data_IF_345695952878
#
_entry.id   IF_345695952878
#
_cell.length_a   1.000
_cell.length_b   1.000
_cell.length_c   1.000
_cell.angle_alpha   90.00
_cell.angle_beta   90.00
_cell.angle_gamma   90.00
#
_symmetry.space_group_name_H-M   'P 1'
#
loop_
_entity.id
_entity.type
_entity.pdbx_description
1 polymer ?
#
# COMPACT_ATOMS: atom_id res chain seq x y z
N UNK A 1 16.45 5.43 -8.03
CA UNK A 1 16.87 6.70 -7.56
C UNK A 1 15.87 6.85 -6.74
N UNK A 2 13.81 6.36 -7.60
CA UNK A 2 13.18 6.36 -6.20
C UNK A 2 12.85 5.31 -5.02
N UNK A 3 13.34 4.33 -5.29
CA UNK A 3 13.39 3.25 -4.54
C UNK A 3 13.96 3.59 -2.81
N UNK A 4 15.18 4.42 -3.01
CA UNK A 4 15.66 5.09 -1.85
C UNK A 4 15.69 6.02 -1.03
N UNK A 5 14.86 7.01 -2.00
CA UNK A 5 13.96 7.66 -1.27
C UNK A 5 13.05 7.86 -0.28
N UNK A 6 12.68 6.30 -0.15
CA UNK A 6 11.35 6.15 0.59
C UNK A 6 12.04 5.59 2.39
N UNK A 7 13.23 5.34 1.81
CA UNK A 7 13.84 4.20 2.61
C UNK A 7 13.94 5.41 4.53
N UNK A 8 14.07 6.61 4.47
CA UNK A 8 14.52 6.80 5.70
C UNK A 8 14.48 8.82 5.83
N UNK A 9 13.07 9.12 5.04
CA UNK A 9 12.76 10.39 5.73
C UNK A 9 11.13 11.10 5.95
N UNK A 10 11.14 11.20 6.86
CA UNK A 10 10.39 12.15 7.17
C UNK A 10 9.06 12.68 6.28
N UNK A 11 8.04 11.56 6.79
CA UNK A 11 7.17 10.94 4.96
C UNK A 11 5.65 11.93 5.03
N UNK A 12 5.50 12.59 6.86
CA UNK A 12 3.85 13.39 6.53
C UNK A 12 4.16 15.31 6.82
N UNK A 13 4.58 15.55 7.50
CA UNK A 13 5.02 17.12 6.92
C UNK A 13 5.83 17.24 6.06
N UNK A 14 6.33 16.52 4.98
CA UNK A 14 7.12 16.45 3.99
C UNK A 14 5.88 16.65 2.87
N UNK A 15 4.95 15.90 2.60
CA UNK A 15 4.09 15.72 1.77
C UNK A 15 3.33 16.82 1.06
N UNK A 16 3.08 17.79 1.46
CA UNK A 16 3.00 18.91 0.82
C UNK A 16 4.12 19.82 0.17
N UNK A 17 5.22 19.77 1.02
CA UNK A 17 6.37 19.95 0.73
C UNK A 17 7.12 19.33 -0.70
N UNK A 18 7.24 18.00 -0.30
CA UNK A 18 7.65 17.31 -1.64
C UNK A 18 6.55 17.28 -2.86
N UNK A 19 5.61 17.59 -2.61
CA UNK A 19 4.97 17.48 -3.80
C UNK A 19 5.09 19.06 -4.53
N UNK A 20 4.99 19.77 -3.59
CA UNK A 20 5.51 21.46 -4.43
C UNK A 20 6.53 21.29 -5.07
N UNK A 21 8.05 20.57 -4.35
CA UNK A 21 9.62 20.56 -4.39
C UNK A 21 9.52 20.09 -5.88
N UNK A 22 9.03 18.73 -5.96
CA UNK A 22 8.69 17.71 -6.92
C UNK A 22 8.09 18.35 -8.11
N UNK A 23 7.01 18.91 -7.90
CA UNK A 23 6.21 20.00 -8.97
C UNK A 23 7.09 21.20 -9.45
N UNK A 24 8.08 21.63 -9.03
CA UNK A 24 9.30 22.74 -8.74
C UNK A 24 10.44 21.89 -9.42
N UNK A 25 10.14 20.72 -9.47
CA UNK A 25 11.42 19.71 -10.47
C UNK A 25 11.14 19.27 -11.49
N UNK A 26 9.90 19.97 -11.96
CA UNK A 26 9.01 19.50 -13.22
C UNK A 26 8.36 17.97 -13.44
N UNK A 27 8.37 17.46 -12.03
CA UNK A 27 7.73 16.06 -11.65
C UNK A 27 6.25 15.86 -12.21
N UNK A 28 5.65 15.13 -13.10
CA UNK A 28 5.06 14.73 -13.59
C UNK A 28 3.92 13.73 -12.58
N UNK A 29 4.56 13.32 -11.76
CA UNK A 29 4.13 11.82 -10.52
C UNK A 29 3.99 12.72 -8.87
N UNK A 30 4.23 14.19 -9.00
CA UNK A 30 3.91 14.73 -7.63
C UNK A 30 3.16 13.88 -7.01
N UNK A 31 1.93 13.79 -8.20
CA UNK A 31 0.47 12.96 -6.48
C UNK A 31 0.66 11.72 -5.94
N UNK A 32 1.95 10.93 -6.13
CA UNK A 32 2.67 9.75 -5.66
C UNK A 32 2.85 10.11 -4.25
N UNK A 33 2.72 10.59 -3.81
CA UNK A 33 3.41 11.60 -2.08
C UNK A 33 2.19 11.83 -1.64
N UNK A 34 1.11 11.72 -2.34
CA UNK A 34 -0.33 12.17 -1.46
C UNK A 34 -0.81 10.18 -0.73
N UNK A 35 -0.93 10.12 0.51
CA UNK A 35 -1.12 8.64 1.24
C UNK A 35 -2.63 8.07 0.99
N UNK A 36 -3.60 8.56 0.38
CA UNK A 36 -4.28 7.82 -0.30
C UNK A 36 -4.26 7.48 -1.46
N UNK A 37 -2.92 7.81 -2.36
CA UNK A 37 -2.46 7.05 -3.66
C UNK A 37 -1.89 6.03 -3.31
N UNK A 38 -0.20 6.86 -2.32
CA UNK A 38 0.38 5.77 -1.76
C UNK A 38 0.02 4.29 -1.56
N UNK A 39 -1.21 4.83 -0.28
CA UNK A 39 -1.54 3.59 0.30
C UNK A 39 -2.50 2.54 -0.58
N UNK A 40 -2.52 2.93 -1.99
CA UNK A 40 -3.57 2.23 -3.00
C UNK A 40 -4.87 2.00 -3.14
N UNK A 41 -5.49 2.92 -2.35
CA UNK A 41 -7.02 3.22 -1.85
C UNK A 41 -7.99 4.10 -2.78
N UNK A 42 -6.90 5.06 -3.92
CA UNK A 42 -7.26 5.85 -5.21
C UNK A 42 -6.54 5.22 -6.23
N UNK A 43 -7.71 5.23 -7.36
CA UNK A 43 -6.92 5.09 -8.67
C UNK A 43 -7.58 5.59 -9.54
N UNK A 44 -7.03 6.41 -10.48
CA UNK A 44 -7.72 7.28 -11.82
C UNK A 44 -7.42 6.42 -12.86
N UNK A 45 -8.13 6.38 -13.96
CA UNK A 45 -7.89 5.60 -15.37
C UNK A 45 -6.75 7.16 -16.53
N UNK A 46 -6.96 7.97 -15.82
CA UNK A 46 -5.69 8.69 -16.65
C UNK A 46 -4.09 8.46 -16.15
N UNK A 47 -3.80 7.93 -15.22
CA UNK A 47 -2.41 7.64 -14.58
C UNK A 47 -2.17 6.33 -15.79
N UNK A 48 -2.76 5.64 -16.37
CA UNK A 48 -2.93 4.92 -17.49
C UNK A 48 -2.50 5.56 -18.70
N UNK A 49 -2.89 6.96 -18.94
CA UNK A 49 -2.86 7.52 -20.38
C UNK A 49 -1.12 7.82 -20.86
N UNK A 50 -0.31 7.50 -19.95
CA UNK A 50 1.20 7.43 -19.68
C UNK A 50 1.80 6.15 -20.53
N UNK A 51 1.13 4.96 -20.32
CA UNK A 51 1.36 3.89 -20.59
C UNK A 51 1.25 3.99 -22.43
N UNK A 52 0.01 4.58 -22.64
CA UNK A 52 -0.21 4.20 -24.29
C UNK A 52 0.96 5.22 -24.71
N UNK A 53 1.46 6.09 -23.75
CA UNK A 53 2.56 6.85 -24.85
C UNK A 53 4.00 5.91 -24.90
N UNK A 54 3.97 5.68 -23.87
CA UNK A 54 5.39 4.25 -24.00
C UNK A 54 4.98 3.44 -24.95
N UNK A 55 3.90 2.77 -24.80
CA UNK A 55 3.53 1.85 -25.95
C UNK A 55 4.13 1.79 -26.90
N UNK A 56 4.06 3.47 -27.73
CA UNK A 56 4.71 3.87 -28.88
C UNK A 56 6.12 2.98 -29.44
N UNK A 57 6.82 3.40 -27.95
CA UNK A 57 8.33 2.78 -28.60
C UNK A 57 8.52 1.52 -27.99
N UNK A 58 7.50 0.31 -27.17
CA UNK A 58 7.44 -0.51 -26.52
C UNK A 58 6.21 -1.30 -26.28
N UNK A 59 6.34 -2.25 -27.70
CA UNK A 59 5.37 -2.82 -28.15
C UNK A 59 4.97 -3.79 -27.15
N UNK A 60 5.23 -4.44 -26.54
CA UNK A 60 5.22 -5.15 -25.56
C UNK A 60 4.59 -4.82 -24.32
N UNK A 61 4.39 -3.45 -24.47
CA UNK A 61 3.72 -3.49 -22.80
C UNK A 61 1.97 -3.16 -22.07
N UNK A 62 1.58 -3.57 -23.55
CA UNK A 62 0.38 -3.56 -23.79
C UNK A 62 0.10 -4.89 -22.94
N UNK A 63 0.45 -6.10 -23.93
CA UNK A 63 0.50 -7.42 -23.79
C UNK A 63 1.16 -7.54 -22.35
N UNK A 64 2.62 -6.99 -21.82
CA UNK A 64 2.46 -7.55 -20.42
C UNK A 64 1.67 -7.17 -19.83
N UNK A 65 1.46 -5.58 -19.32
CA UNK A 65 0.40 -5.24 -18.45
C UNK A 65 -1.17 -6.06 -18.64
N UNK A 66 -1.59 -6.60 -19.86
CA UNK A 66 -2.74 -7.11 -19.89
C UNK A 66 -2.65 -8.92 -19.11
N UNK A 67 -1.33 -9.53 -19.48
CA UNK A 67 -1.24 -10.67 -18.55
C UNK A 67 -0.74 -10.41 -17.55
N UNK A 68 0.10 -9.69 -16.74
CA UNK A 68 0.23 -9.07 -15.33
C UNK A 68 -1.60 -8.86 -14.57
N UNK A 69 -2.34 -8.42 -15.10
CA UNK A 69 -3.41 -8.06 -15.24
C UNK A 69 -4.47 -9.12 -15.00
N UNK A 70 -4.09 -10.14 -15.70
CA UNK A 70 -4.79 -11.52 -15.83
C UNK A 70 -5.95 -11.62 -16.71
N UNK A 71 -5.98 -10.56 -17.46
CA UNK A 71 -7.03 -9.74 -18.53
C UNK A 71 -6.95 -11.25 -20.13
N UNK A 72 -5.61 -11.15 -19.82
CA UNK A 72 -5.15 -12.39 -20.81
C UNK A 72 -4.53 -13.21 -20.53
N UNK A 73 -4.29 -14.47 -20.84
CA UNK A 73 -3.76 -15.97 -20.25
C UNK A 73 -2.78 -16.34 -21.36
N UNK A 74 -2.04 -17.22 -21.53
CA UNK A 74 -1.01 -17.54 -22.47
C UNK A 74 -0.60 -18.71 -21.84
N UNK A 75 -0.31 -20.21 -22.76
CA UNK A 75 0.44 -20.84 -22.20
C UNK A 75 1.34 -20.66 -21.35
N UNK A 76 1.85 -21.04 -20.19
CA UNK A 76 3.04 -20.55 -19.90
C UNK A 76 3.26 -19.34 -19.10
N UNK A 77 2.49 -18.58 -19.05
CA UNK A 77 1.98 -17.18 -18.63
C UNK A 77 2.01 -17.44 -16.99
N UNK A 78 2.89 -16.65 -16.13
CA UNK A 78 2.29 -16.54 -14.49
C UNK A 78 1.19 -15.56 -14.18
N UNK A 79 0.95 -15.21 -12.80
CA UNK A 79 0.08 -14.54 -12.40
C UNK A 79 0.72 -13.98 -11.34
N UNK A 80 0.01 -12.80 -11.20
CA UNK A 80 0.06 -11.85 -10.01
C UNK A 80 -0.52 -12.45 -8.39
N UNK A 81 0.63 -12.50 -7.83
CA UNK A 81 -0.37 -13.00 -6.29
C UNK A 81 0.26 -12.05 -4.92
N UNK A 82 -0.06 -12.43 -3.91
CA UNK A 82 0.44 -11.78 -2.69
C UNK A 82 0.98 -12.85 -1.79
N UNK A 83 1.74 -12.15 -0.53
CA UNK A 83 2.59 -13.42 0.35
C UNK A 83 2.68 -12.06 1.50
N UNK A 84 1.79 -12.49 2.65
CA UNK A 84 2.23 -12.07 3.94
C UNK A 84 3.05 -12.25 4.75
N UNK A 85 3.97 -11.29 5.30
CA UNK A 85 4.48 -11.57 6.20
C UNK A 85 4.58 -11.72 7.88
N UNK A 86 4.50 -13.36 8.02
CA UNK A 86 3.95 -13.48 9.31
C UNK A 86 5.44 -13.54 10.71
N UNK A 87 4.97 -13.86 12.29
CA UNK A 87 6.29 -14.14 12.62
C UNK A 87 6.97 -15.08 12.54
N UNK A 88 6.59 -15.91 11.66
CA UNK A 88 7.34 -17.65 11.32
C UNK A 88 8.18 -17.06 10.13
N UNK A 89 8.14 -16.24 9.32
CA UNK A 89 8.69 -15.78 8.33
C UNK A 89 9.87 -14.64 8.59
N UNK A 90 10.20 -14.13 9.58
CA UNK A 90 11.15 -13.02 10.11
C UNK A 90 12.71 -13.60 10.76
N UNK A 91 12.86 -14.72 10.41
CA UNK A 91 13.95 -15.22 10.44
C UNK A 91 14.65 -15.14 9.13
N UNK A 92 14.14 -15.14 8.14
CA UNK A 92 14.30 -14.30 6.99
C UNK A 92 15.46 -12.85 6.80
N UNK A 93 14.83 -12.03 7.63
CA UNK A 93 15.33 -11.08 7.77
C UNK A 93 15.73 -9.83 7.04
N UNK A 94 15.19 -10.03 5.50
CA UNK A 94 15.91 -8.66 4.21
C UNK A 94 15.35 -9.64 3.24
N UNK A 95 14.72 -8.77 2.74
CA UNK A 95 14.30 -8.53 0.93
C UNK A 95 14.85 -9.70 0.34
N UNK A 96 16.09 -8.98 0.45
CA UNK A 96 16.91 -10.27 -0.73
C UNK A 96 17.23 -11.53 -0.19
N UNK A 97 17.29 -11.85 1.05
CA UNK A 97 17.07 -13.17 1.60
C UNK A 97 15.88 -13.90 1.26
N UNK A 98 14.56 -13.10 1.17
CA UNK A 98 13.24 -13.84 0.43
C UNK A 98 13.35 -13.81 -1.01
N UNK A 99 14.13 -12.89 -1.53
CA UNK A 99 13.93 -13.16 -2.74
C UNK A 99 14.54 -14.28 -3.65
N UNK A 100 15.97 -14.66 -2.57
CA UNK A 100 16.80 -15.92 -2.54
C UNK A 100 16.08 -17.09 -2.51
N UNK A 101 15.36 -17.27 -1.17
CA UNK A 101 14.09 -18.44 -1.02
C UNK A 101 13.59 -18.71 -2.16
N UNK A 102 12.36 -17.70 -2.74
CA UNK A 102 11.42 -17.71 -3.49
C UNK A 102 11.80 -18.29 -4.74
N UNK A 103 12.68 -17.75 -5.11
CA UNK A 103 13.24 -18.23 -6.65
C UNK A 103 14.03 -19.60 -6.11
N UNK A 104 14.78 -20.16 -5.31
CA UNK A 104 15.11 -21.67 -5.37
C UNK A 104 14.16 -22.36 -4.86
N UNK A 105 12.94 -21.82 -4.07
CA UNK A 105 11.61 -23.17 -3.44
C UNK A 105 10.76 -23.17 -4.35
N UNK A 106 10.41 -21.83 -4.96
CA UNK A 106 8.77 -22.23 -5.68
C UNK A 106 8.78 -21.60 -6.83
N UNK A 107 10.31 -20.53 -7.06
CA UNK A 107 10.50 -20.43 -8.69
C UNK A 107 9.43 -19.15 -8.57
N UNK A 108 9.25 -18.28 -7.31
CA UNK A 108 8.60 -16.96 -7.25
C UNK A 108 9.34 -15.78 -7.41
N UNK A 109 9.04 -14.75 -7.89
CA UNK A 109 9.56 -13.47 -8.23
C UNK A 109 9.16 -12.63 -7.50
N UNK A 110 9.40 -11.62 -6.69
CA UNK A 110 8.74 -10.99 -5.69
C UNK A 110 9.27 -9.76 -6.36
N UNK A 111 8.30 -8.77 -6.75
CA UNK A 111 8.06 -7.52 -7.73
C UNK A 111 8.33 -6.17 -6.55
N UNK A 112 7.64 -6.31 -5.42
CA UNK A 112 7.53 -4.94 -4.67
C UNK A 112 7.14 -5.33 -3.57
N UNK A 113 6.72 -4.62 -2.43
CA UNK A 113 5.94 -4.42 -1.29
C UNK A 113 5.64 -3.49 -0.63
N UNK A 114 4.29 -4.01 0.11
CA UNK A 114 2.95 -2.71 0.39
C UNK A 114 3.32 -2.94 1.84
N UNK A 115 3.11 -1.84 2.46
CA UNK A 115 3.98 -1.88 4.31
C UNK A 115 2.93 -0.70 4.99
N UNK A 116 2.69 -1.27 5.95
CA UNK A 116 1.93 -0.45 7.14
C UNK A 116 2.49 -0.24 8.10
N UNK A 117 3.03 1.03 8.54
CA UNK A 117 3.02 1.27 9.57
C UNK A 117 1.98 1.99 11.10
N UNK A 118 1.91 1.51 11.88
CA UNK A 118 0.99 1.72 12.75
C UNK A 118 1.88 2.87 13.50
N UNK A 119 0.60 4.12 13.19
CA UNK A 119 1.62 5.66 13.74
C UNK A 119 1.15 5.84 15.52
N UNK A 120 0.54 4.91 16.50
CA UNK A 120 -0.33 4.86 17.51
C UNK A 120 1.02 5.13 18.29
N UNK A 121 2.19 4.18 18.28
CA UNK A 121 3.42 3.97 19.15
C UNK A 121 4.55 4.91 18.76
N UNK A 122 4.69 6.01 17.36
CA UNK A 122 5.29 6.94 17.45
C UNK A 122 5.64 8.30 18.52
N UNK A 123 6.85 7.95 19.30
CA UNK A 123 6.87 9.21 20.08
C UNK A 123 6.59 10.98 19.78
N UNK A 124 6.26 11.38 20.57
CA UNK A 124 5.40 12.70 20.18
C UNK A 124 6.57 13.52 20.32
N UNK A 125 8.20 13.55 19.78
CA UNK A 125 8.80 14.03 18.84
C UNK A 125 8.96 13.76 17.92
N UNK A 126 8.80 12.72 16.94
CA UNK A 126 8.87 12.37 15.50
C UNK A 126 7.71 13.46 14.74
N UNK A 127 7.92 14.49 14.41
CA UNK A 127 6.64 15.39 13.78
C UNK A 127 6.11 14.72 12.82
N UNK A 128 5.46 13.42 12.94
CA UNK A 128 4.55 13.15 12.27
C UNK A 128 3.09 14.00 12.75
N UNK A 129 2.59 14.67 12.49
CA UNK A 129 1.73 15.66 12.32
C UNK A 129 0.69 15.45 11.31
N UNK A 130 -0.12 14.42 10.55
CA UNK A 130 -1.54 14.61 10.94
C UNK A 130 -1.81 15.65 11.61
N UNK A 131 -2.64 16.85 11.14
CA UNK A 131 -3.51 18.13 11.60
C UNK A 131 -4.48 17.10 12.24
N UNK A 132 -4.16 16.55 13.15
CA UNK A 132 -5.34 16.61 14.10
C UNK A 132 -5.34 17.51 14.88
N UNK A 133 -5.76 18.93 14.84
CA UNK A 133 -6.05 19.62 15.92
C UNK A 133 -5.94 19.41 17.28
N UNK A 134 -4.78 19.17 17.73
CA UNK A 134 -4.84 19.04 19.49
C UNK A 134 -5.73 20.04 20.18
N UNK A 135 -7.16 20.05 19.43
CA UNK A 135 -8.22 20.83 20.60
C UNK A 135 -8.74 19.74 20.93
N UNK A 136 -8.85 19.67 22.34
CA UNK A 136 -9.37 18.07 23.15
C UNK A 136 -11.05 18.56 23.29
N UNK A 137 -11.20 19.68 22.92
CA UNK A 137 -12.55 20.09 22.44
C UNK A 137 -13.12 18.96 20.68
N UNK A 138 -12.10 19.07 19.99
CA UNK A 138 -12.67 18.58 18.91
C UNK A 138 -12.30 16.72 19.04
N UNK A 139 -11.36 16.40 19.76
CA UNK A 139 -11.38 15.13 20.15
C UNK A 139 -13.06 14.48 20.56
N UNK A 140 -13.39 15.47 21.60
CA UNK A 140 -14.66 14.92 22.42
C UNK A 140 -15.62 14.67 20.86
N UNK A 141 -16.19 15.59 20.04
CA UNK A 141 -16.72 15.56 19.08
C UNK A 141 -16.98 14.85 18.14
N UNK A 142 -15.81 14.44 17.88
CA UNK A 142 -15.20 12.94 17.31
C UNK A 142 -15.82 11.92 17.84
N UNK A 143 -15.49 12.00 18.98
CA UNK A 143 -16.35 10.49 19.63
C UNK A 143 -17.74 10.53 19.81
N UNK A 144 -17.98 11.95 20.24
CA UNK A 144 -19.90 11.26 19.61
C UNK A 144 -20.07 10.97 18.68
N UNK A 145 -19.77 11.79 17.56
CA UNK A 145 -20.21 11.67 16.06
C UNK A 145 -19.88 10.24 15.87
N UNK A 146 -18.51 9.50 16.00
CA UNK A 146 -18.50 8.11 15.84
C UNK A 146 -19.09 7.10 16.53
N UNK A 147 -20.01 7.30 17.69
CA UNK A 147 -20.67 6.92 18.61
C UNK A 147 -22.28 6.79 17.96
N UNK A 148 -22.80 8.09 17.07
CA UNK A 148 -23.81 8.46 16.65
C UNK A 148 -23.87 7.18 15.13
N UNK A 149 -22.58 7.53 14.40
CA UNK A 149 -22.46 6.91 13.03
C UNK A 149 -22.83 4.85 13.42
N UNK A 150 -22.13 4.60 14.57
CA UNK A 150 -22.40 2.96 15.03
C UNK A 150 -23.67 2.89 15.09
N UNK A 151 -24.14 3.82 15.97
CA UNK A 151 -25.32 3.64 16.39
C UNK A 151 -26.06 3.51 15.23
N UNK A 152 -26.30 4.27 14.11
CA UNK A 152 -27.17 4.40 13.12
C UNK A 152 -27.23 3.16 12.33
N UNK A 153 -25.71 2.51 12.12
CA UNK A 153 -25.09 1.55 11.07
C UNK A 153 -26.22 0.17 12.13
N UNK A 154 -25.86 -0.18 13.72
CA UNK A 154 -26.42 -0.99 14.31
C UNK A 154 -28.15 -0.52 14.30
N UNK A 155 -28.62 0.17 14.16
CA UNK A 155 -29.99 0.40 13.92
C UNK A 155 -30.83 -0.64 12.19
N UNK A 156 -29.45 0.03 11.55
CA UNK A 156 -29.82 -0.22 9.95
C UNK A 156 -29.42 -1.69 9.99
N UNK A 157 -28.90 -2.19 10.55
CA UNK A 157 -28.24 -3.96 10.69
C UNK A 157 -29.75 -4.88 11.37
N UNK A 158 -30.09 -4.01 12.60
CA UNK A 158 -31.56 -4.38 13.13
C UNK A 158 -32.60 -4.61 12.30
N UNK A 159 -32.81 -3.42 11.54
CA UNK A 159 -34.14 -3.58 10.47
C UNK A 159 -33.93 -4.19 9.07
N UNK A 160 -33.03 -4.53 8.86
CA UNK A 160 -32.32 -5.46 7.81
C UNK A 160 -32.55 -6.94 8.07
N UNK A 161 -32.79 -7.53 9.53
CA UNK A 161 -32.52 -8.36 10.33
C UNK A 161 -30.57 -9.32 10.18
N UNK A 162 -29.99 -8.31 9.82
CA UNK A 162 -28.41 -8.98 10.00
C UNK A 162 -27.77 -9.00 11.12
N UNK A 163 -27.27 -9.95 11.41
CA UNK A 163 -26.53 -9.88 13.28
C UNK A 163 -25.66 -9.19 13.26
N UNK A 164 -26.04 -8.35 14.88
CA UNK A 164 -25.06 -7.24 14.95
C UNK A 164 -23.89 -7.25 15.79
N UNK A 165 -23.55 -8.60 16.34
CA UNK A 165 -22.03 -9.04 16.62
C UNK A 165 -20.96 -8.73 15.65
N UNK A 166 -21.61 -9.10 14.42
CA UNK A 166 -20.60 -9.37 13.53
C UNK A 166 -20.02 -7.26 13.28
N UNK A 167 -20.62 -6.56 13.62
CA UNK A 167 -19.99 -5.34 13.17
C UNK A 167 -18.82 -5.15 14.38
N UNK A 168 -17.99 -4.73 13.43
CA UNK A 168 -15.85 -4.66 14.21
C UNK A 168 -16.42 -2.88 13.88
N UNK A 169 -15.80 -2.01 15.05
CA UNK A 169 -15.86 -0.94 15.29
C UNK A 169 -15.08 -0.60 14.52
N UNK A 170 -15.16 0.81 13.19
CA UNK A 170 -14.38 0.34 11.95
C UNK A 170 -13.37 1.58 11.86
N UNK A 171 -13.37 2.34 13.56
CA UNK A 171 -12.07 3.45 13.73
C UNK A 171 -10.67 3.13 13.61
N UNK A 172 -10.38 1.76 14.06
CA UNK A 172 -8.95 1.29 14.40
C UNK A 172 -8.06 1.78 13.21
N UNK A 173 -8.76 2.22 12.02
CA UNK A 173 -7.73 1.96 10.61
C UNK A 173 -7.08 3.63 10.27
N UNK A 174 -7.26 4.76 11.29
CA UNK A 174 -7.05 6.04 11.47
C UNK A 174 -5.49 6.15 11.51
N UNK A 175 -4.85 5.37 12.21
CA UNK A 175 -3.83 5.42 12.82
C UNK A 175 -2.70 4.87 12.29
N UNK A 176 -2.86 4.57 10.77
CA UNK A 176 -1.80 3.57 9.90
C UNK A 176 -1.19 4.39 8.86
N UNK A 177 -0.11 4.05 8.17
CA UNK A 177 0.27 4.94 7.33
C UNK A 177 1.05 3.45 6.20
N UNK A 178 -0.16 3.59 5.01
CA UNK A 178 0.43 2.38 4.31
C UNK A 178 1.05 2.82 2.84
N UNK A 179 2.27 2.11 2.28
CA UNK A 179 2.77 2.81 0.92
C UNK A 179 3.53 1.57 0.33
N UNK A 180 3.41 1.69 -1.62
CA UNK A 180 4.19 0.72 -2.03
C UNK A 180 5.53 0.72 -2.53
N UNK A 181 6.46 -0.32 -2.00
CA UNK A 181 7.78 -0.25 -2.38
C UNK A 181 8.14 -0.91 -3.69
N UNK A 182 7.99 -0.76 -4.87
CA UNK A 182 7.96 -1.20 -5.78
C UNK A 182 10.41 -1.24 -5.94
N UNK A 183 10.40 -2.71 -6.19
CA UNK A 183 11.82 -3.59 -5.99
C UNK A 183 12.43 -2.92 -5.27
N UNK A 184 12.22 -2.99 -3.90
CA UNK A 184 13.34 -2.85 -2.50
C UNK A 184 14.42 -2.79 -2.76
N UNK A 185 15.55 -2.35 -2.48
CA UNK A 185 16.82 -2.73 -2.03
C UNK A 185 16.69 -4.28 -1.65
N UNK A 186 17.64 -5.06 -1.46
CA UNK A 186 17.87 -6.44 -1.24
C UNK A 186 18.53 -6.57 0.47
N UNK A 187 18.87 -5.03 0.78
CA UNK A 187 18.89 -5.00 2.41
C UNK A 187 17.54 -4.37 2.98
N UNK A 188 16.77 -4.45 2.47
CA UNK A 188 15.51 -4.00 2.93
C UNK A 188 15.01 -5.04 4.39
N UNK A 189 15.01 -4.29 5.42
CA UNK A 189 14.30 -5.44 6.67
C UNK A 189 13.01 -5.67 6.06
N UNK A 190 12.76 -6.47 6.25
CA UNK A 190 11.32 -7.28 6.85
C UNK A 190 10.35 -7.05 8.26
N UNK A 191 9.32 -6.45 7.66
CA UNK A 191 8.27 -6.46 9.07
C UNK A 191 7.27 -7.50 9.24
N UNK A 192 6.85 -7.41 10.53
CA UNK A 192 5.34 -8.20 10.42
C UNK A 192 4.83 -7.66 9.82
N UNK A 193 3.23 -8.16 9.08
CA UNK A 193 2.38 -7.47 8.37
C UNK A 193 3.06 -7.16 7.17
N UNK A 194 3.94 -7.01 6.55
CA UNK A 194 4.66 -6.87 5.63
C UNK A 194 4.02 -7.55 4.23
N UNK A 195 3.10 -6.94 2.96
CA UNK A 195 2.88 -7.93 1.93
C UNK A 195 3.57 -7.59 0.88
N UNK A 196 3.96 -9.06 0.32
CA UNK A 196 4.92 -8.92 -0.32
C UNK A 196 4.16 -9.55 -2.11
N UNK A 197 4.38 -8.44 -3.12
CA UNK A 197 3.96 -8.80 -4.46
C UNK A 197 4.68 -9.89 -5.19
N UNK A 198 4.26 -11.09 -5.66
CA UNK A 198 5.15 -11.96 -6.17
C UNK A 198 4.60 -12.38 -7.51
N UNK A 199 5.23 -12.48 -8.62
CA UNK A 199 4.66 -13.55 -9.93
C UNK A 199 5.10 -14.44 -9.99
N UNK A 200 3.93 -15.78 -9.90
CA UNK A 200 4.22 -16.80 -9.44
C UNK A 200 3.88 -17.54 -11.05
N UNK A 201 4.74 -18.60 -11.45
CA UNK A 201 4.28 -19.36 -12.67
C UNK A 201 3.71 -20.37 -12.60
N UNK A 202 2.56 -20.66 -13.86
CA UNK A 202 1.54 -21.08 -14.02
C UNK A 202 1.82 -22.58 -13.32
N UNK A 203 0.78 -22.95 -13.04
CA UNK A 203 0.46 -24.62 -11.97
C UNK A 203 0.53 -25.66 -13.74
N UNK A 204 -0.33 -24.90 -14.33
CA UNK A 204 -0.52 -26.10 -15.32
C UNK A 204 0.71 -25.22 -16.70
N UNK A 205 1.72 -26.55 -16.63
CA UNK A 205 2.70 -26.16 -17.93
C UNK A 205 2.37 -27.09 -19.02
#
# INVERSE_FOLDING_TARGET
MLSKRLSNQVILLSSGLLIYREKERGSHISYMFRLPFAAGSVFSASMLDTLLYQAFVKDYLITFVRLLLGVDQAPGSGFLTSMKIGKQDLWIRTYGRLYQKLCSTTCEIPIGMYRTIDTSNMEPGNNFSLNISDDPKEGHSNLIERAEIAQLVRSRMQSLALPPEDYDDVSEKRNSLSFVIINPSCDLKLEEGDIVYLIRPSPFS
#
